data_IF_988712234083
#
_entry.id   IF_988712234083
#
_cell.length_a   1.000
_cell.length_b   1.000
_cell.length_c   1.000
_cell.angle_alpha   90.00
_cell.angle_beta   90.00
_cell.angle_gamma   90.00
#
_symmetry.space_group_name_H-M   'P 1'
#
loop_
_entity.id
_entity.type
_entity.pdbx_description
1 polymer ?
#
# COMPACT_ATOMS: atom_id res chain seq x y z
N UNK A 1 1.09 17.19 8.34
CA UNK A 1 0.15 16.48 8.99
C UNK A 1 -0.08 15.31 7.56
N UNK A 2 0.77 14.21 7.90
CA UNK A 2 0.60 13.07 6.74
C UNK A 2 -0.17 12.25 6.68
N UNK A 3 -1.31 12.26 5.40
CA UNK A 3 -2.51 11.59 5.37
C UNK A 3 -2.03 9.96 5.05
N UNK A 4 -0.85 9.47 4.80
CA UNK A 4 -0.82 7.87 4.47
C UNK A 4 -0.25 7.15 6.18
N UNK A 5 0.10 8.34 6.54
CA UNK A 5 0.26 8.02 8.43
C UNK A 5 -0.27 7.65 9.28
N UNK A 6 -1.73 8.66 8.79
CA UNK A 6 -2.29 8.48 9.18
C UNK A 6 -3.64 7.84 9.31
N UNK A 7 -4.02 7.18 7.96
CA UNK A 7 -4.52 6.33 7.24
C UNK A 7 -3.70 4.69 8.03
N UNK A 8 -2.35 4.28 8.12
CA UNK A 8 -1.60 3.27 8.82
C UNK A 8 -2.34 3.27 10.08
N UNK A 9 -2.38 4.49 11.21
CA UNK A 9 -2.83 4.06 12.37
C UNK A 9 -4.24 3.83 12.53
N UNK A 10 -5.55 4.49 11.28
CA UNK A 10 -6.46 3.80 11.36
C UNK A 10 -6.53 2.26 10.71
N UNK A 11 -5.24 1.56 10.24
CA UNK A 11 -5.12 0.11 9.93
C UNK A 11 -4.73 -0.03 11.39
N UNK A 12 -3.59 0.05 12.11
CA UNK A 12 -3.52 -0.74 13.16
C UNK A 12 -4.22 -0.56 14.30
N UNK A 13 -5.39 0.23 14.19
CA UNK A 13 -6.39 0.40 15.06
C UNK A 13 -7.69 -0.91 14.65
N UNK A 14 -7.82 -1.12 13.55
CA UNK A 14 -8.63 -2.36 12.92
C UNK A 14 -9.94 -0.65 12.32
N UNK A 15 -9.78 0.21 12.27
CA UNK A 15 -10.60 1.14 11.50
C UNK A 15 -10.80 1.29 10.10
N UNK A 16 -9.98 1.06 9.25
CA UNK A 16 -9.43 1.42 8.07
C UNK A 16 -10.88 0.16 7.31
N UNK A 17 -11.70 1.10 6.78
CA UNK A 17 -12.55 0.10 6.08
C UNK A 17 -12.35 -0.82 4.63
N UNK A 18 -10.86 -0.10 4.16
CA UNK A 18 -10.45 -0.37 2.91
C UNK A 18 -9.28 -1.29 2.63
N UNK A 19 -8.95 -1.58 4.01
CA UNK A 19 -7.62 -2.43 4.15
C UNK A 19 -7.75 -3.81 3.62
N UNK A 20 -6.97 -4.68 2.97
CA UNK A 20 -6.55 -5.21 2.59
C UNK A 20 -6.02 -6.40 3.53
N UNK A 21 -4.35 -6.15 3.40
CA UNK A 21 -3.51 -6.72 3.94
C UNK A 21 -2.67 -6.70 3.70
N UNK A 22 -1.77 -6.54 5.40
CA UNK A 22 -0.29 -6.03 5.48
C UNK A 22 0.40 -7.71 5.11
N UNK A 23 1.35 -6.19 4.26
CA UNK A 23 2.92 -6.73 4.29
C UNK A 23 4.04 -7.04 4.88
N UNK A 24 5.14 -7.41 4.42
CA UNK A 24 6.32 -7.32 5.18
C UNK A 24 6.59 -5.02 5.54
N UNK A 25 6.79 -4.61 4.06
CA UNK A 25 7.01 -3.06 3.82
C UNK A 25 5.69 -2.56 3.99
N UNK A 26 4.93 -3.06 3.57
CA UNK A 26 3.26 -2.15 3.19
C UNK A 26 1.92 -2.77 3.80
N UNK A 27 1.77 -1.50 3.57
CA UNK A 27 -0.02 -2.00 3.42
C UNK A 27 -1.01 -1.90 2.14
N UNK A 28 -1.38 -2.91 1.82
CA UNK A 28 -2.67 -2.85 0.67
C UNK A 28 -3.90 -2.60 1.22
N UNK A 29 -4.20 -1.34 0.91
CA UNK A 29 -5.74 -0.78 0.52
C UNK A 29 -6.40 -0.83 -0.49
N UNK A 30 -7.96 -0.77 -0.85
CA UNK A 30 -8.43 -0.13 -1.63
C UNK A 30 -8.31 1.26 -1.67
N UNK A 31 -8.42 1.58 -2.89
CA UNK A 31 -8.35 3.51 -2.71
C UNK A 31 -9.96 3.67 -2.23
N UNK A 32 -9.87 5.22 -1.79
CA UNK A 32 -11.17 6.08 -0.81
C UNK A 32 -12.05 6.18 -1.84
N UNK A 33 -11.23 6.77 -3.33
CA UNK A 33 -12.21 7.03 -4.53
C UNK A 33 -11.58 6.09 -5.47
N UNK A 34 -12.79 4.83 -6.23
CA UNK A 34 -12.21 4.16 -6.99
C UNK A 34 -12.33 4.53 -8.74
N UNK A 35 -11.47 5.66 -8.77
CA UNK A 35 -11.00 5.84 -10.60
C UNK A 35 -11.84 5.21 -11.15
N UNK A 36 -11.11 3.85 -10.81
CA UNK A 36 -11.42 2.81 -12.15
C UNK A 36 -11.66 1.18 -10.75
N UNK A 37 -12.08 0.29 -11.60
CA UNK A 37 -12.50 -0.56 -10.32
C UNK A 37 -11.66 -1.14 -10.48
N UNK A 38 -11.38 -1.51 -9.13
CA UNK A 38 -10.28 -2.15 -8.25
C UNK A 38 -8.75 -1.16 -8.04
N UNK A 39 -8.92 -0.18 -8.22
CA UNK A 39 -8.20 1.41 -7.80
C UNK A 39 -7.45 0.78 -6.62
N UNK A 40 -6.15 0.27 -6.13
CA UNK A 40 -5.62 -0.07 -4.94
C UNK A 40 -4.62 0.69 -4.88
N UNK A 41 -3.72 0.55 -3.37
CA UNK A 41 -2.87 1.74 -3.39
C UNK A 41 -2.16 0.59 -2.30
N UNK A 42 -0.64 0.71 -2.40
CA UNK A 42 -0.23 0.16 -1.65
C UNK A 42 0.83 1.08 -0.61
N UNK A 43 0.72 1.05 0.63
CA UNK A 43 1.15 1.98 1.75
C UNK A 43 2.76 1.75 2.01
N UNK A 44 3.74 2.34 1.79
CA UNK A 44 4.52 1.89 2.82
C UNK A 44 4.79 2.12 4.26
N UNK A 45 5.34 1.51 4.95
CA UNK A 45 5.21 1.51 6.77
C UNK A 45 6.58 2.68 7.02
N UNK A 46 7.65 2.64 6.34
CA UNK A 46 8.03 3.61 6.27
C UNK A 46 7.82 5.31 6.10
N UNK A 47 8.04 5.78 6.87
CA UNK A 47 8.09 7.25 6.31
C UNK A 47 8.71 8.10 5.34
N UNK A 48 8.65 8.30 4.01
CA UNK A 48 9.23 8.83 3.10
C UNK A 48 8.81 9.49 2.24
N UNK A 49 9.08 10.39 1.91
CA UNK A 49 8.75 11.56 0.55
C UNK A 49 8.67 10.76 -0.96
N UNK A 50 9.84 10.51 -1.03
CA UNK A 50 10.73 9.64 -2.08
C UNK A 50 11.39 8.52 -1.88
N UNK A 51 11.07 7.47 -2.97
CA UNK A 51 11.53 5.87 -2.82
C UNK A 51 13.15 5.73 -2.67
N UNK A 52 13.90 7.16 -2.98
CA UNK A 52 15.62 6.95 -3.05
C UNK A 52 16.02 7.66 -1.70
N UNK A 53 14.89 7.82 -0.50
CA UNK A 53 15.37 8.25 0.92
C UNK A 53 15.10 6.64 1.66
N UNK A 54 14.58 5.61 0.47
CA UNK A 54 14.61 4.21 1.67
C UNK A 54 15.92 3.86 1.11
N UNK A 55 16.08 3.08 2.96
CA UNK A 55 17.41 2.37 2.89
C UNK A 55 17.30 0.87 2.11
N UNK A 56 18.44 1.08 1.21
CA UNK A 56 18.12 0.07 -0.10
C UNK A 56 17.75 -1.43 -0.33
N UNK A 57 18.55 -1.98 1.06
CA UNK A 57 17.06 -3.23 1.21
C UNK A 57 15.89 -3.46 1.20
N UNK A 58 14.96 -2.34 1.95
CA UNK A 58 13.75 -2.15 2.28
C UNK A 58 13.14 -1.29 0.83
N UNK A 59 14.41 -0.41 0.16
CA UNK A 59 13.19 0.05 -1.15
C UNK A 59 13.25 -1.86 -2.30
N UNK A 60 14.04 -2.47 -1.57
CA UNK A 60 14.20 -3.45 -3.04
C UNK A 60 13.17 -4.00 -3.05
N UNK A 61 12.49 -4.76 -1.32
CA UNK A 61 11.55 -5.46 -1.22
C UNK A 61 10.55 -4.83 -1.05
N UNK A 62 9.95 -3.49 -1.00
CA UNK A 62 8.91 -2.57 -1.42
C UNK A 62 8.61 -2.92 -2.62
N UNK A 63 9.55 -2.90 -3.76
CA UNK A 63 9.29 -3.26 -5.49
C UNK A 63 8.66 -4.05 -5.55
N UNK A 64 9.81 -5.22 -5.04
CA UNK A 64 9.17 -6.01 -5.19
C UNK A 64 7.39 -7.03 -4.64
N UNK A 65 7.31 -6.45 -2.93
CA UNK A 65 5.98 -6.54 -2.87
C UNK A 65 5.29 -5.53 -3.67
N UNK A 66 5.12 -4.42 -4.21
CA UNK A 66 4.46 -3.93 -5.17
C UNK A 66 3.69 -4.87 -6.71
N UNK A 67 4.88 -5.26 -7.02
CA UNK A 67 5.15 -5.92 -8.12
C UNK A 67 3.83 -7.20 -7.66
N UNK A 68 4.03 -8.06 -6.48
CA UNK A 68 2.81 -8.85 -5.92
C UNK A 68 1.42 -8.70 -5.78
N UNK A 69 1.61 -7.35 -5.38
CA UNK A 69 0.30 -6.70 -4.53
C UNK A 69 -0.34 -6.35 -6.39
N UNK A 70 0.57 -6.20 -7.51
CA UNK A 70 0.00 -5.02 -8.93
C UNK A 70 -0.57 -6.91 -9.15
N UNK A 71 -0.08 -7.91 -9.02
CA UNK A 71 -0.48 -9.42 -9.48
C UNK A 71 -1.59 -9.35 -9.32
N UNK A 72 -1.99 -9.47 -8.17
CA UNK A 72 -3.47 -10.06 -7.25
C UNK A 72 -4.17 -8.78 -7.20
N UNK A 73 -4.07 -7.65 -7.89
CA UNK A 73 -5.02 -6.38 -8.22
C UNK A 73 -5.72 -7.06 -9.60
N UNK A 74 -4.52 -7.41 -10.85
CA UNK A 74 -5.27 -8.28 -11.94
C UNK A 74 -6.00 -9.20 -12.16
N UNK A 75 -5.85 -10.50 -11.10
CA UNK A 75 -6.62 -11.73 -11.17
C UNK A 75 -7.51 -10.89 -10.26
N UNK A 76 -7.59 -10.06 -9.35
CA UNK A 76 -9.21 -10.26 -8.73
C UNK A 76 -10.01 -8.87 -9.29
N UNK A 77 -9.46 -8.03 -10.35
CA UNK A 77 -10.38 -7.43 -11.45
C UNK A 77 -10.36 -7.11 -12.30
N UNK A 78 -9.64 -8.05 -13.50
CA UNK A 78 -9.42 -8.23 -14.73
C UNK A 78 -8.48 -7.12 -14.99
N UNK A 79 -7.73 -6.49 -14.50
CA UNK A 79 -6.95 -4.97 -15.12
C UNK A 79 -5.59 -5.20 -15.38
#
# INVERSE_FOLDING_TARGET
>A
MCLICQRIEWIKAGENPYFVKELETGYVVIGDHQYFKGYTLFLAKEHVTELHHMENPVKLRFLEEMSLVQEAVAKAFDA
#
